data_IF_029265570183
#
_entry.id   IF_029265570183
#
_cell.length_a   1.000
_cell.length_b   1.000
_cell.length_c   1.000
_cell.angle_alpha   90.00
_cell.angle_beta   90.00
_cell.angle_gamma   90.00
#
_symmetry.space_group_name_H-M   'P 1'
#
loop_
_entity.id
_entity.type
_entity.pdbx_description
1 polymer ?
#
# COMPACT_ATOMS: atom_id res chain seq x y z
N UNK A 1 -3.32 1.49 -14.24
CA UNK A 1 -3.21 3.29 -14.51
C UNK A 1 -4.35 3.16 -15.26
N UNK A 2 -4.78 4.51 -14.66
CA UNK A 2 -6.28 4.87 -15.15
C UNK A 2 -5.59 6.19 -16.48
N UNK A 3 -6.28 6.20 -17.32
CA UNK A 3 -5.99 6.89 -18.29
C UNK A 3 -7.70 7.52 -18.83
N UNK A 4 -7.92 8.50 -19.37
CA UNK A 4 -8.50 8.92 -20.21
C UNK A 4 -8.26 9.58 -21.70
N UNK A 5 -8.87 8.83 -22.76
CA UNK A 5 -8.38 9.60 -23.75
C UNK A 5 -8.56 10.86 -23.98
N UNK A 6 -7.63 11.76 -24.74
CA UNK A 6 -7.31 13.05 -24.99
C UNK A 6 -7.85 13.62 -23.86
N UNK A 7 -8.12 13.57 -22.33
CA UNK A 7 -8.33 14.40 -21.58
C UNK A 7 -7.26 14.62 -20.65
N UNK A 8 -7.15 15.49 -20.24
CA UNK A 8 -6.33 15.24 -18.49
C UNK A 8 -7.82 15.15 -17.51
N UNK A 9 -6.55 14.96 -16.37
CA UNK A 9 -8.26 15.14 -15.28
C UNK A 9 -7.23 15.52 -13.72
N UNK A 10 -7.82 16.69 -12.98
CA UNK A 10 -7.20 17.01 -11.91
C UNK A 10 -7.62 16.22 -10.58
N UNK A 11 -6.95 15.47 -10.10
CA UNK A 11 -7.23 14.57 -8.57
C UNK A 11 -7.47 15.77 -7.67
N UNK A 12 -8.23 15.85 -6.77
CA UNK A 12 -8.95 16.85 -5.90
C UNK A 12 -9.10 16.09 -4.20
N UNK A 13 -8.90 14.92 -4.34
CA UNK A 13 -9.18 13.94 -2.76
C UNK A 13 -8.55 12.83 -3.25
N UNK A 14 -7.79 12.42 -2.03
CA UNK A 14 -7.09 11.55 -1.19
C UNK A 14 -7.69 10.43 -0.44
N UNK A 15 -8.61 9.39 -0.49
CA UNK A 15 -8.76 8.06 0.58
C UNK A 15 -9.70 8.91 1.24
N UNK A 16 -10.72 9.98 0.77
CA UNK A 16 -11.27 10.60 1.22
C UNK A 16 -11.52 12.02 1.94
N UNK A 17 -10.28 12.37 1.86
CA UNK A 17 -9.54 13.52 2.29
C UNK A 17 -9.17 14.63 1.22
N UNK A 18 -9.42 15.85 0.94
CA UNK A 18 -9.04 16.87 0.21
C UNK A 18 -7.51 16.93 0.18
N UNK A 19 -6.93 17.00 -1.05
CA UNK A 19 -5.59 17.52 -1.39
C UNK A 19 -5.51 18.62 -2.44
N UNK A 20 -4.82 19.61 -2.61
CA UNK A 20 -4.39 20.39 -3.31
C UNK A 20 -4.08 19.78 -4.74
N UNK A 21 -5.19 20.43 -5.56
CA UNK A 21 -5.75 19.87 -6.53
C UNK A 21 -4.25 19.42 -7.82
N UNK A 22 -4.03 18.15 -8.04
CA UNK A 22 -2.96 17.82 -9.01
C UNK A 22 -3.58 17.42 -10.40
N UNK A 23 -3.53 18.58 -11.83
CA UNK A 23 -3.63 18.02 -13.04
C UNK A 23 -2.58 16.66 -13.09
N UNK A 24 -3.18 16.06 -14.00
CA UNK A 24 -1.91 14.28 -14.25
C UNK A 24 -3.18 14.54 -16.09
N UNK A 25 -1.92 13.60 -16.47
CA UNK A 25 -2.51 13.06 -17.96
C UNK A 25 -2.98 11.30 -17.70
N UNK A 26 -2.28 10.44 -16.07
CA UNK A 26 -2.44 8.94 -15.93
C UNK A 26 -2.17 9.08 -14.71
N UNK A 27 -3.25 7.90 -13.68
CA UNK A 27 -2.86 7.89 -12.57
C UNK A 27 -2.53 6.39 -12.33
N UNK A 28 -2.21 5.76 -11.23
CA UNK A 28 -1.91 4.68 -10.53
C UNK A 28 -3.13 4.40 -9.46
N UNK A 29 -3.55 3.41 -9.25
CA UNK A 29 -4.71 3.42 -8.27
C UNK A 29 -4.27 1.99 -7.86
N UNK A 30 -3.91 1.96 -6.61
CA UNK A 30 -3.54 0.33 -5.77
C UNK A 30 -5.11 -0.02 -5.32
N UNK A 31 -5.06 -0.98 -4.78
CA UNK A 31 -6.13 -2.20 -4.19
C UNK A 31 -6.32 -1.26 -2.72
N UNK A 32 -7.07 -0.36 -2.27
CA UNK A 32 -7.60 0.29 -0.71
C UNK A 32 -7.93 1.60 -0.96
N UNK A 33 -6.89 2.10 -2.12
CA UNK A 33 -6.84 3.43 -2.31
C UNK A 33 -8.35 4.04 -3.16
N UNK A 34 -8.94 5.59 -2.79
CA UNK A 34 -9.76 5.96 -3.36
C UNK A 34 -9.29 7.40 -3.68
N UNK A 35 -9.74 8.09 -4.91
CA UNK A 35 -9.94 9.22 -5.54
C UNK A 35 -10.75 9.86 -6.16
N UNK A 36 -10.78 11.63 -5.72
CA UNK A 36 -11.76 11.82 -6.35
C UNK A 36 -11.34 12.79 -7.66
N UNK A 37 -11.37 12.71 -8.71
CA UNK A 37 -11.25 13.92 -9.52
C UNK A 37 -12.28 14.20 -11.01
N UNK A 38 -11.88 15.41 -11.32
CA UNK A 38 -12.34 16.03 -12.17
C UNK A 38 -11.84 15.98 -13.59
N UNK A 39 -13.11 16.01 -14.36
CA UNK A 39 -12.46 16.06 -16.24
C UNK A 39 -12.99 17.20 -16.31
N UNK A 40 -12.56 17.75 -16.89
CA UNK A 40 -12.93 19.07 -17.61
C UNK A 40 -13.54 18.52 -19.52
N UNK A 41 -14.93 18.73 -19.38
CA UNK A 41 -15.12 18.30 -20.95
C UNK A 41 -14.38 20.00 -21.71
N UNK A 42 -14.27 18.79 -23.01
CA UNK A 42 -13.82 19.59 -24.41
C UNK A 42 -14.68 20.54 -24.69
N UNK A 43 -14.57 21.80 -25.16
CA UNK A 43 -15.34 22.32 -25.81
C UNK A 43 -15.61 22.47 -27.01
N UNK A 44 -14.74 21.86 -27.68
CA UNK A 44 -14.79 21.06 -29.10
C UNK A 44 -14.24 19.50 -29.44
N UNK A 45 -15.18 19.08 -28.95
CA UNK A 45 -14.84 17.89 -29.21
C UNK A 45 -15.08 17.11 -30.53
N UNK A 46 -13.69 16.42 -30.97
CA UNK A 46 -13.63 16.18 -32.37
C UNK A 46 -14.05 14.60 -32.75
N UNK A 47 -14.55 13.66 -31.68
CA UNK A 47 -15.40 12.73 -31.97
C UNK A 47 -16.50 12.40 -30.49
N UNK A 48 -17.63 11.45 -30.27
CA UNK A 48 -18.69 11.01 -29.68
C UNK A 48 -18.36 10.70 -28.02
N UNK A 49 -17.23 9.87 -28.74
CA UNK A 49 -16.48 9.12 -27.67
C UNK A 49 -15.16 9.09 -27.09
N UNK A 50 -14.63 9.14 -26.11
CA UNK A 50 -13.45 8.95 -25.59
C UNK A 50 -13.32 7.39 -24.70
N UNK A 51 -12.46 7.00 -24.70
CA UNK A 51 -12.06 5.80 -24.25
C UNK A 51 -11.48 6.17 -22.73
N UNK A 52 -12.27 5.49 -21.79
CA UNK A 52 -11.54 5.58 -20.10
C UNK A 52 -11.07 4.23 -19.84
N UNK A 53 -9.74 4.27 -20.00
CA UNK A 53 -9.06 2.84 -19.91
C UNK A 53 -8.80 2.45 -18.46
N UNK A 54 -8.70 1.63 -17.23
CA UNK A 54 -7.47 1.00 -16.69
C UNK A 54 -7.18 -0.12 -17.15
N UNK A 55 -5.43 0.18 -17.33
CA UNK A 55 -5.16 -1.13 -17.47
C UNK A 55 -4.11 -1.67 -16.20
N UNK A 56 -3.45 -2.99 -16.16
CA UNK A 56 -2.57 -3.38 -15.08
C UNK A 56 -1.30 -3.02 -16.10
N UNK A 57 -0.32 -2.43 -14.56
CA UNK A 57 0.84 -1.71 -15.35
C UNK A 57 2.14 -2.96 -15.43
N UNK A 58 1.78 -3.88 -15.18
CA UNK A 58 2.79 -5.37 -16.35
C UNK A 58 2.03 -4.76 -17.72
N UNK A 59 3.59 -4.24 -18.37
CA UNK A 59 4.00 -4.21 -19.92
C UNK A 59 4.79 -5.38 -20.17
N UNK A 60 5.54 -5.89 -19.10
CA UNK A 60 6.66 -6.99 -19.57
C UNK A 60 6.65 -8.69 -18.88
N UNK A 61 7.18 -9.08 -19.49
CA UNK A 61 6.84 -10.74 -18.64
C UNK A 61 8.61 -10.91 -18.14
N UNK A 62 8.71 -11.86 -17.46
CA UNK A 62 10.02 -12.16 -17.14
C UNK A 62 11.13 -12.14 -17.43
N UNK A 63 10.46 -12.47 -19.55
CA UNK A 63 11.27 -12.57 -19.75
C UNK A 63 11.98 -11.31 -20.75
N UNK A 64 11.50 -10.48 -20.56
CA UNK A 64 11.34 -8.79 -21.26
C UNK A 64 10.85 -8.60 -22.64
N UNK A 65 9.61 -9.79 -22.78
CA UNK A 65 9.32 -9.45 -23.92
C UNK A 65 7.61 -8.49 -23.17
N UNK A 66 7.45 -8.35 -24.15
CA UNK A 66 6.69 -7.02 -24.14
C UNK A 66 5.08 -7.72 -24.45
N UNK A 67 3.97 -7.31 -23.26
CA UNK A 67 2.41 -8.66 -23.21
C UNK A 67 1.50 -7.49 -23.21
N UNK A 68 0.63 -7.37 -23.18
CA UNK A 68 -0.74 -6.64 -23.53
C UNK A 68 -1.11 -6.84 -22.22
N UNK A 69 -1.54 -5.68 -21.53
CA UNK A 69 -1.61 -5.23 -20.32
C UNK A 69 -3.49 -6.35 -20.11
N UNK A 70 -3.47 -6.72 -18.97
CA UNK A 70 -5.00 -6.93 -18.71
C UNK A 70 -5.87 -5.19 -18.45
N UNK A 71 -7.34 -5.46 -19.03
CA UNK A 71 -7.57 -3.91 -18.72
C UNK A 71 -8.84 -4.27 -18.56
N UNK A 72 -9.75 -3.06 -18.17
CA UNK A 72 -11.42 -2.75 -17.61
C UNK A 72 -11.29 -1.36 -18.60
N UNK A 73 -12.41 -1.07 -19.84
CA UNK A 73 -12.72 0.06 -20.29
C UNK A 73 -14.14 0.37 -20.15
N UNK A 74 -14.05 1.77 -20.38
CA UNK A 74 -15.54 2.52 -20.27
C UNK A 74 -15.63 3.70 -21.53
N UNK A 75 -16.62 4.29 -21.71
CA UNK A 75 -16.93 5.57 -22.40
C UNK A 75 -16.79 6.63 -21.34
N UNK A 76 -16.06 8.32 -22.32
CA UNK A 76 -16.83 9.53 -22.05
C UNK A 76 -17.66 9.69 -23.24
N UNK A 77 -18.57 9.84 -22.67
CA UNK A 77 -19.46 10.47 -24.04
C UNK A 77 -20.12 11.57 -24.13
N UNK A 78 -19.96 12.33 -25.40
CA UNK A 78 -20.39 13.97 -25.46
C UNK A 78 -21.89 13.84 -26.13
N UNK A 79 -23.07 13.71 -25.14
CA UNK A 79 -24.21 13.49 -25.93
C UNK A 79 -24.61 14.48 -26.88
N UNK A 80 -23.71 15.69 -26.90
CA UNK A 80 -24.62 17.08 -27.75
C UNK A 80 -23.21 16.98 -28.85
N UNK A 81 -22.66 16.02 -29.00
CA UNK A 81 -21.89 16.01 -30.23
C UNK A 81 -22.50 15.62 -31.56
N UNK A 82 -22.43 16.42 -32.74
CA UNK A 82 -22.94 16.35 -34.03
C UNK A 82 -22.23 16.19 -35.11
N UNK A 83 -20.89 15.30 -35.04
CA UNK A 83 -20.31 14.65 -35.89
C UNK A 83 -20.81 13.05 -36.40
N UNK A 84 -19.49 12.75 -36.81
CA UNK A 84 -20.14 11.09 -37.09
C UNK A 84 -19.53 10.63 -36.11
N UNK A 85 -20.48 9.56 -35.42
CA UNK A 85 -20.16 8.58 -34.03
C UNK A 85 -18.92 7.80 -34.79
N UNK A 86 -17.90 7.68 -33.59
CA UNK A 86 -16.89 6.45 -34.22
C UNK A 86 -17.11 5.49 -32.97
N UNK A 87 -17.82 4.19 -33.46
CA UNK A 87 -18.48 2.86 -32.40
C UNK A 87 -16.95 2.00 -31.95
N UNK A 88 -16.01 2.09 -32.97
CA UNK A 88 -14.93 1.14 -32.28
C UNK A 88 -13.70 1.83 -31.89
N UNK A 89 -13.81 1.94 -30.69
CA UNK A 89 -12.40 1.96 -29.77
C UNK A 89 -11.44 1.39 -30.06
N UNK A 90 -10.33 2.03 -30.63
CA UNK A 90 -8.90 1.38 -30.31
C UNK A 90 -8.32 2.21 -28.90
N UNK A 91 -7.93 1.67 -28.17
CA UNK A 91 -7.23 2.46 -27.03
C UNK A 91 -6.19 2.34 -27.33
N UNK A 92 -5.14 3.41 -27.00
CA UNK A 92 -3.86 3.90 -27.32
C UNK A 92 -3.31 3.12 -26.39
N UNK A 93 -2.72 1.93 -25.81
CA UNK A 93 -2.34 1.23 -25.41
C UNK A 93 -0.50 1.98 -25.47
N UNK A 94 0.01 2.37 -25.95
CA UNK A 94 1.28 2.56 -26.26
C UNK A 94 1.31 4.43 -25.67
N UNK A 95 0.44 4.63 -25.44
CA UNK A 95 0.25 6.48 -24.67
C UNK A 95 1.01 7.45 -26.05
N UNK A 96 1.28 7.08 -27.28
CA UNK A 96 1.78 8.06 -28.17
C UNK A 96 1.46 9.40 -27.85
N UNK A 97 0.80 10.03 -27.33
CA UNK A 97 0.44 11.68 -26.83
C UNK A 97 1.74 12.00 -26.25
N UNK A 98 2.21 10.45 -25.34
CA UNK A 98 3.54 11.00 -24.29
C UNK A 98 4.58 11.15 -25.13
N UNK A 99 5.24 12.09 -25.76
CA UNK A 99 6.40 12.10 -26.87
C UNK A 99 7.80 12.81 -25.67
N UNK A 100 9.26 12.84 -26.13
CA UNK A 100 10.76 13.31 -25.59
C UNK A 100 9.72 14.77 -25.03
N UNK A 101 9.42 15.46 -26.61
CA UNK A 101 9.15 16.81 -26.33
C UNK A 101 8.20 17.37 -25.33
N UNK A 102 6.91 16.22 -25.33
CA UNK A 102 5.33 16.82 -24.67
C UNK A 102 5.55 15.16 -23.57
N UNK A 103 5.93 15.11 -22.01
CA UNK A 103 6.08 13.91 -21.30
C UNK A 103 4.73 14.10 -20.30
N UNK A 104 4.36 12.83 -20.33
CA UNK A 104 2.90 12.62 -19.41
C UNK A 104 3.60 12.88 -18.32
N UNK A 105 2.67 13.40 -16.97
CA UNK A 105 2.53 13.15 -16.20
C UNK A 105 1.92 12.28 -15.47
N UNK A 106 2.59 11.07 -14.49
CA UNK A 106 1.70 9.66 -13.88
C UNK A 106 1.85 10.34 -12.85
N UNK A 107 0.59 10.17 -11.84
CA UNK A 107 0.57 10.18 -10.65
C UNK A 107 0.22 8.52 -9.44
N UNK A 108 0.95 9.12 -8.78
CA UNK A 108 1.03 7.83 -7.44
C UNK A 108 2.27 6.61 -7.80
N UNK A 109 3.42 6.95 -8.50
CA UNK A 109 4.15 6.25 -9.03
C UNK A 109 4.93 5.19 -7.43
N UNK A 110 4.13 4.03 -7.66
CA UNK A 110 5.28 3.43 -6.61
C UNK A 110 6.70 2.97 -6.93
N UNK A 111 7.64 3.86 -7.51
CA UNK A 111 8.42 3.63 -7.93
C UNK A 111 9.20 4.85 -8.24
N UNK A 112 10.74 4.86 -8.24
CA UNK A 112 11.31 6.33 -8.85
C UNK A 112 10.85 7.05 -10.18
N UNK A 113 11.13 5.84 -10.86
CA UNK A 113 10.58 5.61 -12.27
C UNK A 113 10.08 5.39 -13.34
N UNK A 114 9.75 5.70 -14.74
CA UNK A 114 9.65 4.79 -15.82
C UNK A 114 10.84 4.59 -16.28
N UNK A 115 11.06 3.76 -17.43
CA UNK A 115 12.30 3.62 -18.47
C UNK A 115 11.87 4.96 -18.94
N UNK A 116 12.96 5.63 -20.07
CA UNK A 116 12.98 6.68 -20.55
C UNK A 116 12.04 6.40 -21.89
N UNK A 117 11.64 5.35 -22.63
CA UNK A 117 11.16 5.29 -23.81
C UNK A 117 9.93 5.73 -23.18
N UNK A 118 9.10 6.19 -22.03
CA UNK A 118 7.88 5.90 -21.58
C UNK A 118 7.34 7.54 -22.09
N UNK A 119 8.46 8.48 -21.66
CA UNK A 119 8.34 9.92 -21.97
C UNK A 119 7.37 10.15 -20.62
N UNK A 120 6.81 9.24 -19.30
CA UNK A 120 6.42 9.80 -18.29
C UNK A 120 7.24 10.23 -16.81
N UNK A 121 6.42 11.36 -16.12
CA UNK A 121 7.56 11.95 -15.03
C UNK A 121 6.02 11.01 -13.83
N UNK A 122 6.99 10.87 -13.25
CA UNK A 122 6.14 10.54 -11.78
C UNK A 122 6.30 10.88 -10.96
N UNK A 123 4.93 11.31 -10.06
CA UNK A 123 4.90 11.91 -9.06
C UNK A 123 4.23 11.03 -7.92
N UNK A 124 4.64 10.76 -6.99
CA UNK A 124 4.58 9.90 -5.52
C UNK A 124 3.34 10.58 -5.31
N UNK A 125 2.75 9.56 -3.97
CA UNK A 125 1.78 9.70 -3.11
C UNK A 125 2.51 10.96 -1.72
N UNK A 126 3.51 10.76 -1.41
CA UNK A 126 4.39 11.43 -0.79
C UNK A 126 4.25 13.15 -0.93
N UNK A 127 4.29 13.29 -2.43
CA UNK A 127 3.90 14.85 -3.02
C UNK A 127 3.24 15.26 -3.19
N UNK A 128 1.77 14.94 -2.60
CA UNK A 128 0.42 15.13 -2.48
C UNK A 128 0.37 15.80 -1.28
N UNK A 129 -0.23 16.95 -1.20
CA UNK A 129 -0.26 17.67 0.07
C UNK A 129 -1.91 18.35 0.48
N UNK A 130 -2.12 17.81 1.57
CA UNK A 130 -3.92 18.43 2.22
C UNK A 130 -4.28 19.83 1.85
N UNK A 131 -4.76 20.17 1.74
CA UNK A 131 -5.63 21.62 1.72
C UNK A 131 -6.08 21.73 3.16
N UNK A 132 -6.12 20.95 4.44
CA UNK A 132 -6.88 21.22 5.60
C UNK A 132 -5.42 21.27 5.92
N UNK A 133 -5.27 22.43 6.85
CA UNK A 133 -4.10 22.23 7.62
C UNK A 133 -4.14 21.29 9.09
N UNK A 134 -2.76 20.40 9.24
CA UNK A 134 -2.80 19.67 10.13
C UNK A 134 -3.07 20.05 11.72
N UNK A 135 -4.29 19.69 12.44
CA UNK A 135 -4.43 20.58 13.65
C UNK A 135 -3.66 19.58 15.00
N UNK A 136 -3.00 18.46 14.50
CA UNK A 136 -2.18 17.81 15.16
C UNK A 136 -0.29 18.09 15.17
N UNK A 137 0.07 19.41 15.10
CA UNK A 137 1.32 19.49 14.48
C UNK A 137 2.51 18.91 15.23
N UNK A 138 2.05 18.18 16.74
CA UNK A 138 3.25 17.59 17.14
C UNK A 138 3.24 15.96 16.02
N UNK A 139 2.46 15.72 15.46
CA UNK A 139 2.85 14.83 14.22
C UNK A 139 4.09 15.09 13.63
N UNK A 140 4.40 16.08 12.89
CA UNK A 140 5.53 16.51 12.33
C UNK A 140 6.74 16.53 13.15
N UNK A 141 6.75 16.57 14.06
CA UNK A 141 7.75 16.52 14.97
C UNK A 141 9.04 16.07 14.80
N UNK A 142 10.41 16.45 14.04
CA UNK A 142 11.51 15.79 13.61
C UNK A 142 12.84 16.02 14.98
N UNK A 143 12.24 16.45 15.77
CA UNK A 143 13.32 16.61 17.34
C UNK A 143 13.17 15.88 17.99
N UNK A 144 12.37 14.70 17.69
CA UNK A 144 12.22 13.41 18.66
C UNK A 144 11.11 13.81 19.77
N UNK A 145 11.02 12.43 20.16
CA UNK A 145 9.60 12.53 21.47
C UNK A 145 10.12 11.91 22.39
N UNK A 146 10.02 12.36 23.95
CA UNK A 146 10.41 11.87 24.95
C UNK A 146 9.61 11.29 25.53
N UNK A 147 8.44 11.25 25.34
CA UNK A 147 6.89 10.83 25.66
C UNK A 147 5.81 10.87 25.16
N UNK A 148 4.50 9.61 25.79
CA UNK A 148 3.52 9.86 24.52
C UNK A 148 3.62 9.29 22.78
N UNK A 149 5.00 8.83 22.89
CA UNK A 149 5.49 8.40 21.45
C UNK A 149 5.60 6.66 21.45
N UNK A 150 5.14 6.62 20.05
CA UNK A 150 5.62 4.29 20.23
C UNK A 150 6.18 4.42 18.77
N UNK A 151 7.14 3.78 18.59
CA UNK A 151 7.86 3.72 17.05
C UNK A 151 8.17 2.23 16.90
N UNK A 152 7.89 1.82 15.51
CA UNK A 152 7.47 0.17 14.96
C UNK A 152 7.96 0.04 13.71
N UNK A 153 9.12 -0.71 13.81
CA UNK A 153 9.55 -0.84 12.18
C UNK A 153 8.76 -2.07 11.86
N UNK A 154 8.06 -1.98 10.31
CA UNK A 154 7.26 -3.41 10.26
C UNK A 154 8.13 -3.80 8.70
N UNK A 155 9.24 -5.06 8.70
CA UNK A 155 9.36 -5.08 7.23
C UNK A 155 8.89 -6.52 7.06
N UNK A 156 8.47 -5.92 5.61
CA UNK A 156 7.70 -6.89 5.17
C UNK A 156 8.72 -7.99 3.90
N UNK A 157 7.97 -8.17 3.67
CA UNK A 157 9.10 -9.52 3.09
C UNK A 157 8.14 -10.41 1.77
N UNK A 158 8.64 -10.88 0.53
CA UNK A 158 8.13 -11.16 -0.56
C UNK A 158 7.49 -12.53 -0.35
N UNK A 159 7.67 -13.51 0.58
CA UNK A 159 6.86 -14.59 0.71
C UNK A 159 5.61 -14.36 1.75
N UNK A 160 5.02 -12.53 1.85
CA UNK A 160 4.08 -12.55 2.78
C UNK A 160 3.94 -12.80 4.33
N UNK A 161 5.05 -12.19 4.75
CA UNK A 161 5.36 -12.42 6.61
C UNK A 161 5.60 -10.90 6.77
N UNK A 162 5.43 -10.43 7.96
CA UNK A 162 6.31 -9.74 8.49
C UNK A 162 6.59 -9.45 9.73
N UNK A 163 7.91 -9.01 9.60
CA UNK A 163 9.26 -9.26 10.59
C UNK A 163 9.15 -10.98 10.95
N UNK A 164 9.20 -11.42 9.85
CA UNK A 164 9.29 -13.18 10.07
C UNK A 164 8.35 -13.67 10.53
N UNK A 165 6.63 -13.52 10.89
CA UNK A 165 5.53 -14.04 11.29
C UNK A 165 4.81 -13.96 10.24
N UNK A 166 4.18 -14.88 10.17
CA UNK A 166 3.14 -15.17 9.38
C UNK A 166 1.24 -15.03 10.02
N UNK A 167 0.93 -14.10 9.29
CA UNK A 167 -0.29 -14.26 10.30
C UNK A 167 -1.20 -14.96 10.24
N UNK A 168 -1.79 -15.08 11.69
CA UNK A 168 -3.40 -16.50 11.55
C UNK A 168 -4.25 -15.47 12.22
N UNK A 169 -5.36 -15.10 11.41
CA UNK A 169 -6.41 -14.82 12.41
C UNK A 169 -6.82 -15.44 13.22
N UNK A 170 -7.57 -14.40 14.47
CA UNK A 170 -7.84 -15.40 15.28
C UNK A 170 -9.18 -16.25 15.09
N UNK A 171 -9.38 -17.37 16.22
CA UNK A 171 -10.80 -18.16 15.62
C UNK A 171 -11.72 -17.32 16.61
N UNK A 172 -11.65 -16.34 17.28
CA UNK A 172 -12.59 -15.98 18.18
C UNK A 172 -12.61 -14.47 18.41
N UNK A 173 -13.19 -13.35 18.93
CA UNK A 173 -13.47 -12.10 18.50
C UNK A 173 -12.29 -11.48 19.47
N UNK A 174 -11.09 -11.20 19.63
CA UNK A 174 -10.23 -11.09 21.10
C UNK A 174 -11.09 -10.36 21.98
N UNK A 175 -11.99 -9.01 21.68
CA UNK A 175 -12.61 -8.22 22.94
C UNK A 175 -13.16 -9.61 23.92
N UNK A 176 -13.95 -10.20 23.16
CA UNK A 176 -14.60 -11.20 24.40
C UNK A 176 -13.32 -12.35 25.36
N UNK A 177 -12.56 -12.22 24.48
CA UNK A 177 -11.34 -13.43 25.23
C UNK A 177 -10.17 -12.73 25.82
N UNK A 178 -10.48 -11.87 26.42
CA UNK A 178 -9.20 -10.92 26.78
C UNK A 178 -8.04 -11.94 27.74
N UNK A 179 -9.21 -12.86 28.81
CA UNK A 179 -8.10 -13.24 29.79
C UNK A 179 -7.96 -15.20 29.35
N UNK A 180 -8.08 -15.15 28.11
CA UNK A 180 -7.82 -16.50 27.50
C UNK A 180 -7.97 -16.40 26.01
N UNK A 181 -6.94 -15.47 25.70
CA UNK A 181 -6.76 -15.43 23.95
C UNK A 181 -5.74 -16.14 23.33
N UNK A 182 -4.92 -16.84 24.28
CA UNK A 182 -4.11 -17.96 23.67
C UNK A 182 -5.22 -19.04 23.15
N UNK A 183 -6.42 -19.39 23.52
CA UNK A 183 -7.02 -20.64 23.22
C UNK A 183 -7.80 -20.23 22.19
N UNK A 184 -8.04 -18.69 21.72
CA UNK A 184 -8.13 -18.43 20.57
C UNK A 184 -7.56 -18.07 19.35
N UNK A 185 -6.40 -17.67 19.50
CA UNK A 185 -5.27 -16.63 18.90
C UNK A 185 -3.78 -17.53 19.19
N UNK A 186 -3.08 -18.03 18.20
CA UNK A 186 -1.47 -18.60 18.11
C UNK A 186 -0.82 -17.49 18.74
N UNK A 187 -0.12 -17.82 19.64
CA UNK A 187 0.93 -17.05 20.05
C UNK A 187 2.28 -17.28 19.29
N UNK A 188 2.47 -16.05 18.77
CA UNK A 188 3.73 -15.69 18.49
C UNK A 188 5.34 -16.36 19.37
N UNK A 189 6.23 -16.64 18.52
CA UNK A 189 7.32 -17.53 19.90
C UNK A 189 8.17 -17.67 19.15
N UNK A 190 9.52 -16.55 19.20
CA UNK A 190 10.97 -16.40 18.93
C UNK A 190 11.76 -17.21 18.77
N UNK A 191 11.37 -18.45 19.86
CA UNK A 191 12.15 -19.94 19.89
C UNK A 191 11.79 -20.91 19.05
N UNK A 192 11.32 -20.89 18.62
CA UNK A 192 10.31 -21.25 17.02
C UNK A 192 10.15 -20.91 15.89
N UNK A 193 10.33 -19.73 15.48
CA UNK A 193 10.93 -18.42 14.42
C UNK A 193 11.97 -17.40 15.18
N UNK A 194 12.77 -17.66 14.94
CA UNK A 194 14.05 -16.81 15.07
C UNK A 194 13.94 -15.71 13.87
N UNK A 195 14.27 -14.52 14.12
CA UNK A 195 13.95 -13.51 12.79
C UNK A 195 15.22 -13.61 11.98
N UNK A 196 16.45 -14.70 12.57
CA UNK A 196 17.60 -14.46 11.44
C UNK A 196 17.60 -16.47 10.70
N UNK A 197 16.04 -16.70 10.54
CA UNK A 197 15.90 -18.29 10.11
C UNK A 197 15.50 -18.44 9.13
N UNK A 198 15.16 -19.94 8.36
CA UNK A 198 14.61 -20.01 7.36
C UNK A 198 12.79 -20.70 8.01
N UNK A 199 13.26 -21.06 9.15
CA UNK A 199 12.07 -21.71 10.05
C UNK A 199 10.93 -21.06 9.74
N UNK A 200 10.83 -19.86 9.13
CA UNK A 200 9.53 -19.17 8.68
C UNK A 200 8.09 -19.75 7.78
N UNK A 201 8.73 -20.98 7.25
CA UNK A 201 7.97 -21.85 6.70
C UNK A 201 7.17 -22.98 7.20
N UNK A 202 8.10 -22.82 8.15
CA UNK A 202 7.22 -23.71 9.13
C UNK A 202 5.62 -23.41 9.51
N UNK A 203 4.87 -24.42 9.60
CA UNK A 203 3.52 -24.18 9.86
C UNK A 203 3.57 -23.64 11.02
N UNK A 204 4.21 -23.90 11.82
CA UNK A 204 4.32 -23.62 13.54
C UNK A 204 4.59 -21.92 13.90
N UNK A 205 5.23 -21.33 12.43
CA UNK A 205 5.48 -19.51 12.71
C UNK A 205 4.51 -19.00 12.02
N UNK A 206 3.21 -19.69 11.54
CA UNK A 206 1.72 -19.12 12.03
C UNK A 206 1.34 -18.54 12.84
N UNK A 207 0.93 -16.92 13.98
CA UNK A 207 0.40 -16.87 14.85
C UNK A 207 -0.35 -15.29 14.28
N UNK A 208 -0.67 -15.52 15.67
CA UNK A 208 -1.79 -13.92 16.02
C UNK A 208 -0.56 -12.76 16.34
N UNK A 209 0.08 -12.10 15.71
CA UNK A 209 1.18 -10.77 15.39
C UNK A 209 0.24 -9.72 15.71
N UNK A 210 0.29 -9.48 16.82
CA UNK A 210 -0.17 -7.79 17.23
C UNK A 210 0.96 -6.89 17.74
N UNK A 211 0.72 -5.44 17.77
CA UNK A 211 1.77 -4.56 18.94
C UNK A 211 0.14 -4.22 19.79
N UNK A 212 1.20 -3.80 21.13
CA UNK A 212 0.42 -3.29 21.52
C UNK A 212 0.42 -2.11 21.44
N UNK A 213 -0.11 -0.79 21.72
CA UNK A 213 -0.56 0.72 21.53
C UNK A 213 -1.05 1.31 22.86
N UNK A 214 -0.47 1.71 23.03
CA UNK A 214 -1.20 3.03 24.26
C UNK A 214 -1.95 4.09 23.63
N UNK A 215 -3.49 4.09 23.83
CA UNK A 215 -4.42 5.02 23.41
C UNK A 215 -4.05 6.73 24.35
N UNK A 216 -3.69 7.67 23.31
CA UNK A 216 -3.47 9.10 22.98
C UNK A 216 -1.81 9.36 22.57
N UNK A 217 -1.30 8.07 22.50
CA UNK A 217 0.15 8.28 22.05
C UNK A 217 0.04 8.42 20.24
N UNK A 218 0.98 9.42 19.97
CA UNK A 218 1.67 9.63 18.34
C UNK A 218 2.32 7.62 18.19
N UNK A 219 1.87 7.48 17.09
CA UNK A 219 2.15 6.14 16.79
C UNK A 219 2.94 6.52 15.33
N UNK A 220 4.46 5.63 15.53
CA UNK A 220 4.95 6.09 13.99
C UNK A 220 5.54 4.38 13.29
N UNK A 221 4.75 3.92 12.73
CA UNK A 221 5.11 3.05 11.80
C UNK A 221 6.26 2.79 10.37
N UNK A 222 7.17 2.53 10.33
CA UNK A 222 8.11 2.69 9.24
C UNK A 222 8.07 1.04 8.76
N UNK A 223 7.20 1.38 7.75
CA UNK A 223 7.07 0.03 6.99
C UNK A 223 7.84 -0.05 5.40
N UNK A 224 8.92 -0.83 5.58
CA UNK A 224 9.84 -1.25 5.12
C UNK A 224 9.20 -2.96 3.59
N UNK A 225 9.18 -2.38 2.81
CA UNK A 225 8.75 -3.61 1.78
C UNK A 225 10.16 -4.35 1.20
N UNK A 226 10.66 -5.41 1.69
CA UNK A 226 11.80 -6.23 0.86
C UNK A 226 11.93 -6.67 -0.42
N UNK A 227 12.42 -6.65 -1.27
CA UNK A 227 12.48 -7.12 -1.91
C UNK A 227 13.78 -7.22 -2.89
N UNK A 228 14.42 -7.73 -3.60
CA UNK A 228 15.33 -8.08 -4.45
C UNK A 228 14.67 -8.37 -5.91
N UNK A 229 15.58 -7.64 -7.16
CA UNK A 229 14.90 -8.43 -8.24
C UNK A 229 14.26 -8.15 -9.40
N UNK A 230 13.38 -7.12 -8.86
CA UNK A 230 12.13 -6.64 -10.00
C UNK A 230 12.40 -5.38 -10.45
N UNK A 231 12.23 -5.72 -12.08
CA UNK A 231 11.54 -4.41 -12.68
C UNK A 231 10.65 -3.18 -12.03
N UNK A 232 10.70 -1.53 -12.93
CA UNK A 232 9.44 -0.93 -12.52
C UNK A 232 8.48 -1.71 -12.99
N UNK A 233 8.10 -3.06 -13.35
CA UNK A 233 6.98 -3.50 -13.47
C UNK A 233 6.68 -5.20 -12.45
N UNK A 234 7.85 -5.51 -12.51
CA UNK A 234 8.09 -6.59 -12.19
C UNK A 234 8.43 -6.77 -10.48
N UNK A 235 8.54 -6.02 -10.06
CA UNK A 235 8.94 -5.84 -8.30
C UNK A 235 7.37 -5.34 -7.98
N UNK A 236 6.93 -6.28 -6.72
CA UNK A 236 5.59 -5.97 -6.31
C UNK A 236 5.76 -4.52 -4.81
N UNK A 237 5.25 -3.76 -5.62
CA UNK A 237 4.87 -2.54 -4.57
C UNK A 237 3.77 -3.15 -3.73
N UNK A 238 3.28 -2.89 -2.75
CA UNK A 238 2.35 -3.62 -1.60
C UNK A 238 1.78 -2.24 -0.96
N UNK A 239 0.54 -2.12 -1.83
CA UNK A 239 -0.76 -1.54 -0.63
C UNK A 239 -0.74 -1.60 0.69
N UNK A 240 -0.39 -0.93 1.74
CA UNK A 240 -0.95 -1.33 2.49
C UNK A 240 -1.70 -0.30 3.47
N UNK A 241 -2.59 -1.04 3.88
CA UNK A 241 -3.75 -0.69 4.80
C UNK A 241 -4.46 -0.83 6.33
N UNK A 242 -4.45 0.28 6.83
CA UNK A 242 -4.69 -0.02 8.28
C UNK A 242 -6.02 0.39 8.77
N UNK A 243 -6.99 -0.63 9.33
CA UNK A 243 -8.09 -0.21 9.71
C UNK A 243 -8.23 0.98 10.82
N UNK A 244 -9.14 1.22 11.52
CA UNK A 244 -9.71 2.38 12.63
C UNK A 244 -8.90 3.29 12.91
N UNK A 245 -8.07 3.89 11.66
CA UNK A 245 -7.62 5.18 11.69
C UNK A 245 -7.13 5.35 10.01
N UNK A 246 -7.12 6.75 9.98
CA UNK A 246 -5.96 7.36 8.86
C UNK A 246 -4.79 7.68 9.36
N UNK A 247 -3.83 7.67 8.94
CA UNK A 247 -2.65 8.16 9.03
C UNK A 247 -1.72 9.30 8.58
N UNK A 248 -0.80 9.91 8.40
CA UNK A 248 0.05 11.10 8.03
C UNK A 248 0.85 10.15 7.24
N UNK A 249 1.10 10.32 5.77
CA UNK A 249 2.43 10.03 5.18
C UNK A 249 3.31 10.71 5.16
N UNK A 250 4.94 10.89 5.91
CA UNK A 250 5.53 11.70 6.39
C UNK A 250 6.42 11.66 5.55
N UNK A 251 6.97 10.05 5.01
CA UNK A 251 8.19 10.46 4.17
C UNK A 251 8.01 8.35 3.15
N UNK A 252 8.78 9.02 2.35
CA UNK A 252 8.37 7.72 1.30
C UNK A 252 10.35 7.79 0.44
N UNK A 253 10.69 6.33 0.72
CA UNK A 253 11.82 6.57 -0.16
C UNK A 253 11.65 4.96 -1.23
N UNK A 254 12.90 5.02 -2.09
CA UNK A 254 12.78 3.93 -2.89
C UNK A 254 14.13 3.37 -2.90
N UNK A 255 14.50 2.36 -3.35
CA UNK A 255 15.50 1.26 -4.06
C UNK A 255 16.88 1.93 -4.95
N UNK A 256 17.85 2.00 -4.78
CA UNK A 256 18.84 2.32 -5.95
C UNK A 256 18.22 1.10 -7.44
N UNK A 257 18.03 2.39 -8.55
CA UNK A 257 17.72 1.23 -9.89
C UNK A 257 19.22 1.25 -10.86
N UNK A 258 19.48 0.54 -11.79
CA UNK A 258 20.40 0.64 -12.62
C UNK A 258 19.26 0.95 -13.71
N UNK A 259 20.64 1.01 -14.89
CA UNK A 259 20.59 1.92 -16.13
C UNK A 259 19.35 1.11 -17.12
N UNK A 260 18.61 0.15 -16.60
CA UNK A 260 17.62 -0.64 -17.31
C UNK A 260 16.77 -0.12 -16.21
N UNK A 261 16.80 0.13 -14.96
CA UNK A 261 15.42 0.69 -14.20
C UNK A 261 14.86 -0.39 -13.52
N UNK A 262 15.87 -1.99 -13.36
CA UNK A 262 15.95 -3.11 -12.41
C UNK A 262 16.20 -2.20 -11.15
N UNK A 263 15.96 -2.77 -9.65
CA UNK A 263 16.38 -2.37 -8.21
C UNK A 263 17.79 -2.94 -8.65
N UNK A 264 18.69 -2.32 -8.39
CA UNK A 264 20.08 -3.15 -7.85
C UNK A 264 20.66 -2.97 -6.50
N UNK A 265 19.89 -2.48 -5.76
CA UNK A 265 20.22 -2.39 -4.25
C UNK A 265 18.88 -1.96 -3.33
N UNK A 266 18.75 -2.34 -1.95
CA UNK A 266 17.25 -1.98 -1.28
C UNK A 266 17.70 -0.81 -1.10
N UNK A 267 16.81 0.56 -0.50
CA UNK A 267 17.34 1.70 0.12
C UNK A 267 18.60 1.55 1.34
N UNK A 268 18.98 2.07 1.77
CA UNK A 268 20.18 1.89 2.28
C UNK A 268 20.11 2.64 4.41
N UNK A 269 19.11 3.03 4.16
CA UNK A 269 18.58 3.64 5.46
C UNK A 269 18.13 2.62 6.68
N UNK A 270 17.98 1.33 5.89
CA UNK A 270 17.64 0.05 6.64
C UNK A 270 18.34 0.01 6.98
N UNK A 271 18.96 -1.09 8.24
CA UNK A 271 19.99 -1.85 8.41
C UNK A 271 19.50 -3.58 8.39
N UNK A 272 19.73 -3.53 7.45
CA UNK A 272 19.01 -5.36 6.39
C UNK A 272 20.31 -5.98 6.17
N UNK A 273 21.55 -5.30 6.06
CA UNK A 273 23.00 -6.01 6.05
C UNK A 273 23.00 -6.62 4.78
N UNK A 274 21.98 -6.36 3.68
CA UNK A 274 21.85 -7.03 2.62
C UNK A 274 21.49 -8.80 2.53
N UNK A 275 20.72 -9.20 3.51
CA UNK A 275 20.80 -10.14 3.65
C UNK A 275 19.08 -10.28 3.80
N UNK A 276 18.78 -11.45 3.57
CA UNK A 276 17.18 -12.16 2.58
C UNK A 276 16.61 -12.06 4.15
N UNK A 277 17.20 -11.88 5.59
CA UNK A 277 16.84 -12.03 6.44
C UNK A 277 16.62 -10.91 7.58
N UNK A 278 15.74 -9.62 7.12
CA UNK A 278 15.46 -8.28 7.39
C UNK A 278 14.80 -8.26 8.21
N UNK A 279 14.31 -9.01 9.16
CA UNK A 279 13.14 -9.28 10.08
C UNK A 279 13.78 -8.45 11.75
N UNK A 280 12.84 -7.24 12.18
CA UNK A 280 13.10 -6.68 13.29
C UNK A 280 14.31 -5.98 13.25
N UNK A 281 14.63 -5.25 12.01
CA UNK A 281 15.87 -4.72 11.59
C UNK A 281 14.74 -2.78 11.57
N UNK A 282 15.60 -1.91 12.04
CA UNK A 282 15.28 -0.94 12.53
C UNK A 282 16.00 0.19 11.20
N UNK A 283 16.42 1.49 11.22
CA UNK A 283 17.00 2.49 10.62
C UNK A 283 18.63 2.16 11.37
N UNK A 284 19.51 2.25 10.02
CA UNK A 284 20.98 1.82 9.96
C UNK A 284 21.37 3.23 11.03
N UNK A 285 20.97 4.24 10.78
CA UNK A 285 21.61 5.35 11.42
C UNK A 285 20.45 5.45 13.13
N UNK A 286 21.30 4.86 13.93
CA UNK A 286 20.32 5.19 15.21
C UNK A 286 19.91 6.21 15.40
N UNK A 287 20.56 7.55 15.21
CA UNK A 287 20.16 9.37 15.34
C UNK A 287 18.85 9.02 15.08
N UNK A 288 18.34 8.55 14.05
CA UNK A 288 16.88 9.07 13.54
C UNK A 288 15.77 8.34 14.06
N UNK A 289 16.26 7.68 15.22
CA UNK A 289 15.15 6.65 16.01
C UNK A 289 14.48 7.72 17.04
N UNK A 290 13.23 7.46 17.29
CA UNK A 290 12.60 8.23 18.28
C UNK A 290 12.02 9.29 17.67
N UNK A 291 12.01 9.25 16.71
CA UNK A 291 11.28 10.34 16.03
C UNK A 291 11.97 11.24 15.13
N UNK A 292 13.13 11.13 14.95
CA UNK A 292 14.19 12.17 14.68
C UNK A 292 14.95 11.96 13.46
N UNK A 293 13.56 11.86 12.21
CA UNK A 293 13.83 11.34 11.19
C UNK A 293 13.86 12.42 10.17
N UNK A 294 14.87 12.91 9.61
CA UNK A 294 15.38 13.36 8.46
C UNK A 294 14.18 14.05 7.96
N UNK A 295 14.25 15.41 7.31
CA UNK A 295 13.30 15.81 6.06
C UNK A 295 12.01 15.62 6.14
N UNK A 296 11.68 15.06 7.64
CA UNK A 296 10.04 14.88 7.84
C UNK A 296 9.57 16.29 7.50
N UNK A 297 10.06 17.65 8.00
CA UNK A 297 9.58 18.40 7.94
C UNK A 297 10.14 19.59 7.01
N UNK A 298 9.36 18.90 5.66
CA UNK A 298 9.69 18.98 4.24
C UNK A 298 8.31 18.33 3.93
N UNK A 299 7.28 17.86 4.76
CA UNK A 299 6.17 17.44 4.36
C UNK A 299 5.35 18.14 4.97
N UNK A 300 5.32 19.58 4.69
CA UNK A 300 4.58 20.60 5.40
C UNK A 300 3.51 20.53 5.50
N UNK A 301 2.12 19.56 4.58
CA UNK A 301 0.77 19.39 4.71
C UNK A 301 0.88 18.17 4.27
N UNK A 302 1.12 17.08 5.06
CA UNK A 302 1.22 15.75 4.50
C UNK A 302 0.00 15.21 4.18
N UNK A 303 -0.47 14.34 3.16
CA UNK A 303 -1.66 13.44 3.05
C UNK A 303 -2.33 12.98 4.57
N UNK A 304 -3.09 12.50 4.33
CA UNK A 304 -4.30 11.87 5.58
C UNK A 304 -5.15 10.74 4.69
N UNK A 305 -4.35 9.53 5.21
CA UNK A 305 -4.36 8.49 4.08
C UNK A 305 -4.88 7.16 4.88
N UNK A 306 -5.83 5.95 4.30
CA UNK A 306 -5.87 4.87 5.17
C UNK A 306 -5.00 3.67 4.07
N UNK A 307 -4.82 4.03 3.44
CA UNK A 307 -3.86 3.18 2.25
C UNK A 307 -2.94 4.32 1.67
N UNK A 308 -1.25 3.23 1.03
CA UNK A 308 -0.32 3.64 0.46
C UNK A 308 0.57 2.62 0.07
N UNK A 309 0.86 2.52 -1.54
CA UNK A 309 1.46 1.67 -2.04
C UNK A 309 3.16 1.72 -1.31
N UNK A 310 3.58 0.58 -0.42
CA UNK A 310 5.14 0.79 -0.17
C UNK A 310 5.90 0.55 -1.29
N UNK A 311 6.46 1.59 -1.57
CA UNK A 311 8.12 0.95 -2.48
C UNK A 311 8.81 -0.41 -2.55
N UNK A 312 8.98 -1.30 -3.55
CA UNK A 312 9.61 -2.34 -3.65
C UNK A 312 11.19 -1.78 -3.47
N UNK A 313 11.39 -2.68 -1.95
CA UNK A 313 13.20 -1.99 -1.75
C UNK A 313 12.94 -0.74 -1.00
N UNK A 314 11.96 -0.31 -1.44
CA UNK A 314 11.83 0.89 -0.14
C UNK A 314 11.17 1.09 1.14
N UNK A 315 10.70 1.81 1.54
CA UNK A 315 10.11 2.36 3.01
C UNK A 315 8.95 3.54 3.11
N UNK A 316 8.05 3.48 3.61
CA UNK A 316 7.11 4.47 4.03
C UNK A 316 7.23 4.79 5.36
N UNK A 317 7.21 6.14 5.66
CA UNK A 317 7.02 6.61 7.37
C UNK A 317 5.71 6.67 7.31
N UNK A 318 4.46 6.22 8.24
CA UNK A 318 3.41 7.43 8.64
C UNK A 318 2.87 7.42 9.92
N UNK A 319 2.76 8.19 10.33
CA UNK A 319 2.13 8.67 11.87
C UNK A 319 0.68 8.96 12.28
N UNK A 320 0.02 8.33 12.86
CA UNK A 320 -1.16 8.40 14.04
C UNK A 320 -1.04 8.67 15.11
N UNK A 321 -2.00 9.58 15.56
CA UNK A 321 -2.44 9.34 17.29
C UNK A 321 -3.51 8.53 17.92
N UNK A 322 -3.29 7.49 18.03
CA UNK A 322 -3.98 6.52 18.75
C UNK A 322 -4.96 7.03 19.44
N UNK A 323 -6.35 7.28 18.61
CA UNK A 323 -7.70 8.06 19.61
C UNK A 323 -8.48 7.02 19.92
N UNK A 324 -8.48 6.03 18.53
CA UNK A 324 -9.79 4.93 18.86
C UNK A 324 -9.68 3.55 19.12
N UNK A 325 -10.09 3.52 20.73
CA UNK A 325 -9.54 2.20 21.16
C UNK A 325 -9.99 1.36 20.48
N UNK A 326 -9.47 -0.54 20.34
CA UNK A 326 -9.54 -1.23 19.99
C UNK A 326 -9.10 -2.45 19.26
N UNK A 327 -9.64 -3.28 18.41
CA UNK A 327 -8.59 -4.42 17.55
C UNK A 327 -8.62 -3.91 16.65
N UNK A 328 -7.47 -3.53 15.69
CA UNK A 328 -7.06 -3.24 14.26
C UNK A 328 -6.77 -3.66 13.22
N UNK A 329 -6.94 -4.36 12.26
CA UNK A 329 -6.30 -5.06 11.59
C UNK A 329 -5.42 -4.41 10.28
N UNK A 330 -4.16 -4.33 10.12
CA UNK A 330 -3.12 -3.60 9.42
C UNK A 330 -2.64 -5.04 8.38
N UNK A 331 -3.14 -4.93 7.35
CA UNK A 331 -2.32 -6.02 6.21
C UNK A 331 -2.13 -5.08 4.58
N UNK A 332 -1.56 -5.96 3.68
CA UNK A 332 -1.44 -6.03 2.71
C UNK A 332 -2.55 -6.15 1.99
N UNK A 333 -2.90 -4.86 1.24
CA UNK A 333 -4.54 -4.93 0.53
C UNK A 333 -4.67 -5.50 -1.08
N UNK A 334 -3.59 -6.38 -1.26
CA UNK A 334 -3.13 -7.53 -2.21
C UNK A 334 -3.60 -8.59 -1.53
N UNK A 335 -5.10 -9.45 -1.72
CA UNK A 335 -5.60 -10.71 -1.28
C UNK A 335 -5.16 -11.47 -1.30
N UNK A 336 -4.22 -12.09 -2.03
CA UNK A 336 -3.44 -13.29 -1.95
C UNK A 336 -2.35 -13.23 -0.56
N UNK A 337 -1.53 -11.61 -0.68
CA UNK A 337 -0.42 -11.59 0.08
C UNK A 337 -1.41 -11.32 1.91
N UNK A 338 -2.38 -10.90 1.67
CA UNK A 338 -3.29 -11.33 2.88
C UNK A 338 -3.74 -12.37 3.71
N UNK A 339 -3.53 -13.16 2.94
CA UNK A 339 -4.17 -14.49 2.89
C UNK A 339 -2.75 -15.36 3.48
N UNK A 340 -1.90 -15.00 2.81
CA UNK A 340 -0.67 -15.78 3.11
C UNK A 340 -0.26 -15.63 4.55
N UNK A 341 -0.42 -14.53 4.56
CA UNK A 341 0.25 -13.81 6.24
C UNK A 341 0.31 -13.12 6.75
N UNK A 342 0.53 -12.08 5.18
CA UNK A 342 0.83 -10.19 5.03
C UNK A 342 0.30 -9.29 5.97
N UNK A 343 0.12 -9.54 7.18
CA UNK A 343 -0.50 -9.00 7.57
C UNK A 343 0.00 -8.65 9.63
N UNK A 344 -0.94 -7.81 10.62
CA UNK A 344 -0.69 -7.90 11.65
C UNK A 344 -1.99 -7.10 12.55
N UNK A 345 -2.25 -7.20 13.51
CA UNK A 345 -2.79 -6.40 14.17
C UNK A 345 -2.82 -5.43 15.34
N UNK A 346 -2.87 -4.62 15.98
CA UNK A 346 -3.17 -3.36 16.67
C UNK A 346 -3.78 -3.22 17.99
N UNK A 347 -3.69 -3.45 19.25
CA UNK A 347 -4.35 -3.81 19.98
C UNK A 347 -4.32 -2.13 20.90
N UNK A 348 -5.18 -1.36 20.30
CA UNK A 348 -4.72 -0.03 20.68
C UNK A 348 -5.91 0.39 21.80
N UNK A 349 -5.11 1.18 23.01
CA UNK A 349 -5.81 0.71 24.39
C UNK A 349 -6.04 -0.38 25.04
N UNK A 350 -6.71 -0.23 26.73
CA UNK A 350 -7.13 -0.79 27.58
C UNK A 350 -8.80 -1.31 27.14
N UNK A 351 -8.85 -2.57 27.80
CA UNK A 351 -10.10 -3.05 27.47
C UNK A 351 -11.11 -2.54 27.45
N UNK A 352 -10.79 -1.65 28.79
CA UNK A 352 -12.27 -1.03 29.13
C UNK A 352 -12.22 0.47 28.95
N UNK A 353 -11.07 0.51 27.98
CA UNK A 353 -11.24 1.87 27.02
C UNK A 353 -11.94 1.37 25.43
N UNK A 354 -12.01 0.28 25.31
CA UNK A 354 -12.50 -0.37 24.12
C UNK A 354 -14.58 -0.30 24.14
N UNK A 355 -15.07 0.10 23.08
CA UNK A 355 -16.36 0.15 23.24
C UNK A 355 -16.93 -1.46 23.41
N UNK A 356 -18.13 -1.50 24.34
CA UNK A 356 -18.75 -2.73 24.56
C UNK A 356 -18.99 -3.00 22.57
N UNK A 357 -19.10 -4.42 22.02
CA UNK A 357 -19.35 -5.01 20.98
C UNK A 357 -20.83 -4.74 21.40
N UNK A 358 -22.15 -4.28 20.20
CA UNK A 358 -23.26 -4.85 20.71
C UNK A 358 -23.49 -6.12 20.86
N UNK A 359 -25.27 -6.04 21.60
CA UNK A 359 -25.63 -7.27 22.38
C UNK A 359 -26.25 -8.23 20.63
N UNK A 360 -25.60 -9.49 20.98
CA UNK A 360 -25.98 -10.50 19.98
C UNK A 360 -24.77 -10.51 18.88
N UNK A 361 -23.51 -9.76 19.28
CA UNK A 361 -22.40 -9.87 18.33
C UNK A 361 -21.74 -10.99 18.80
N UNK A 362 -21.17 -11.51 17.25
CA UNK A 362 -20.57 -13.29 17.88
C UNK A 362 -19.40 -13.29 18.57
N UNK A 363 -19.30 -14.14 19.64
CA UNK A 363 -18.42 -13.55 20.27
C UNK A 363 -17.38 -14.76 19.91
N UNK A 364 -17.66 -15.69 19.21
CA UNK A 364 -16.57 -16.86 18.70
C UNK A 364 -17.08 -17.38 17.03
N UNK A 365 -16.30 -17.54 16.43
CA UNK A 365 -16.81 -18.37 15.18
C UNK A 365 -16.98 -20.00 15.88
N UNK A 366 -18.11 -20.27 16.33
CA UNK A 366 -18.35 -21.56 16.47
C UNK A 366 -17.75 -22.25 15.15
N UNK A 367 -16.75 -23.99 15.14
CA UNK A 367 -16.05 -23.92 14.02
C UNK A 367 -16.81 -23.76 12.74
N UNK A 368 -16.20 -22.79 11.81
CA UNK A 368 -16.45 -22.53 10.39
C UNK A 368 -15.69 -23.44 9.78
N UNK A 369 -16.23 -25.05 9.45
CA UNK A 369 -15.58 -25.40 8.51
C UNK A 369 -16.27 -24.88 7.47
N UNK A 370 -15.26 -24.23 6.79
CA UNK A 370 -15.36 -23.74 4.94
C UNK A 370 -15.48 -25.13 4.61
N UNK A 371 -17.10 -24.99 3.79
CA UNK A 371 -17.60 -26.06 2.89
C UNK A 371 -16.53 -26.52 2.11
N UNK A 372 -16.03 -27.75 1.85
CA UNK A 372 -14.96 -28.39 1.36
C UNK A 372 -15.14 -28.22 -0.41
N UNK A 373 -13.99 -27.27 -0.75
CA UNK A 373 -13.97 -26.68 -2.51
C UNK A 373 -14.47 -27.88 -2.57
N UNK A 374 -15.57 -26.98 -3.85
CA UNK A 374 -16.02 -28.52 -4.87
C UNK A 374 -14.82 -28.85 -5.53
N UNK A 375 -15.18 -30.70 -5.84
CA UNK A 375 -13.98 -31.40 -6.70
C UNK A 375 -13.81 -30.76 -7.99
N UNK A 376 -14.64 -30.07 -8.59
CA UNK A 376 -14.53 -29.19 -9.79
C UNK A 376 -13.25 -28.19 -10.06
N UNK A 377 -13.14 -27.48 -8.90
CA UNK A 377 -12.19 -26.57 -8.35
C UNK A 377 -10.90 -27.32 -8.34
N UNK A 378 -10.89 -28.31 -7.57
CA UNK A 378 -9.70 -29.44 -7.63
C UNK A 378 -9.02 -29.69 -8.84
N UNK A 379 -9.20 -29.52 -10.12
CA UNK A 379 -9.09 -30.15 -11.55
C UNK A 379 -8.93 -29.04 -12.39
N UNK A 380 -8.28 -27.87 -12.07
CA UNK A 380 -8.12 -26.73 -13.27
C UNK A 380 -6.82 -25.73 -12.54
N UNK A 381 -5.90 -26.36 -12.46
CA UNK A 381 -4.40 -25.81 -12.92
C UNK A 381 -3.35 -26.49 -14.11
N UNK A 382 -3.26 -26.54 -15.03
CA UNK A 382 -2.53 -26.73 -15.90
C UNK A 382 -1.02 -27.05 -15.12
N UNK A 383 -0.73 -28.09 -15.08
CA UNK A 383 0.81 -27.60 -14.62
C UNK A 383 1.84 -26.80 -15.57
N UNK A 384 2.10 -25.69 -14.96
CA UNK A 384 3.61 -24.44 -16.00
C UNK A 384 4.22 -25.65 -16.48
N UNK A 385 4.54 -26.41 -16.97
CA UNK A 385 6.53 -27.04 -17.21
C UNK A 385 7.02 -25.73 -17.94
#
# INVERSE_FOLDING_TARGET
MLTIDEHKFTVVSADGYPIKSVETDLMIINPGERYDILIHGLENPKRQSFPIIIETMEHFNKTGSIIEPFFGAAKLFYEDFKGISIEKLNPDWFHSRCTPQNRCLVLNCPFKQFPKEYNFDCKYAINFESIENLEDGEILSSNGFESGYEEYFINMHYDSHMNGWMYQMPRGIPYFHKQNLHEFAKPCNRKICPPESDARFDDSCFCFYHLNITLGNIVQLVIYNMGYGGGYTNGYAHPFHIHGTHYYLLKMEFPDYNSTNFVKQPNQDIDCQQTLHCNEKSFRNSSWLNGKIPDIENSKNPTFRDTVAVPMGGYVVIRFRATNPGWWFAHCHLMLHQMAGMAFALKVGEHHQMPIPPSGFPNSCGDFDAPPLDSRLKTGYPNFE
#
